data_IF_002476808006
#
_entry.id   IF_002476808006
#
_cell.length_a   1.000
_cell.length_b   1.000
_cell.length_c   1.000
_cell.angle_alpha   90.00
_cell.angle_beta   90.00
_cell.angle_gamma   90.00
#
_symmetry.space_group_name_H-M   'P 1'
#
loop_
_entity.id
_entity.type
_entity.pdbx_description
1 polymer ?
#
# COMPACT_ATOMS: atom_id res chain seq x y z
N UNK A 1 22.37 50.87 14.53
CA UNK A 1 22.59 49.33 14.51
C UNK A 1 21.24 48.25 14.63
N UNK A 2 20.72 49.02 13.86
CA UNK A 2 19.27 47.53 14.06
C UNK A 2 19.63 46.26 13.58
N UNK A 3 19.53 45.59 14.90
CA UNK A 3 20.27 44.16 14.60
C UNK A 3 18.67 43.63 14.38
N UNK A 4 18.59 42.75 13.08
CA UNK A 4 17.03 42.21 12.52
C UNK A 4 17.45 40.56 13.49
N UNK A 5 16.75 40.48 14.39
CA UNK A 5 16.56 38.96 15.03
C UNK A 5 15.35 38.11 13.58
N UNK A 6 15.70 37.69 12.39
CA UNK A 6 14.78 36.99 11.75
C UNK A 6 14.55 35.55 12.43
N UNK A 7 13.64 35.47 13.11
CA UNK A 7 13.17 33.99 13.50
C UNK A 7 12.64 33.24 12.28
N UNK A 8 13.08 33.12 11.24
CA UNK A 8 12.85 31.77 10.63
C UNK A 8 11.75 30.60 11.07
N UNK A 9 10.81 30.84 11.11
CA UNK A 9 9.90 29.51 11.21
C UNK A 9 9.78 28.86 10.74
N UNK A 10 10.86 27.41 10.27
CA UNK A 10 10.65 26.41 9.07
C UNK A 10 9.55 25.89 10.07
N UNK A 11 8.43 26.32 9.72
CA UNK A 11 6.59 25.29 9.48
C UNK A 11 6.31 25.68 8.18
N UNK A 12 6.63 24.76 7.55
CA UNK A 12 6.20 23.90 6.77
C UNK A 12 6.33 22.67 5.89
N UNK A 13 5.72 21.37 5.70
CA UNK A 13 4.27 21.59 6.04
C UNK A 13 4.10 19.68 6.33
N UNK A 14 4.11 19.55 7.25
CA UNK A 14 3.29 18.20 7.92
C UNK A 14 1.99 17.99 7.27
N UNK A 15 1.13 19.19 7.08
CA UNK A 15 -0.08 19.52 6.69
C UNK A 15 -0.19 19.03 5.02
N UNK A 16 0.50 19.10 4.31
CA UNK A 16 0.63 19.27 2.88
C UNK A 16 0.18 17.33 2.69
N UNK A 17 1.49 16.88 3.23
CA UNK A 17 1.79 15.39 2.87
C UNK A 17 0.71 14.78 3.56
N UNK A 18 -0.24 14.91 4.83
CA UNK A 18 -1.07 14.13 5.08
C UNK A 18 -2.50 14.12 3.63
N UNK A 19 -2.33 15.64 3.62
CA UNK A 19 -3.39 15.85 2.95
C UNK A 19 -3.05 15.26 1.19
N UNK A 20 -2.50 15.40 1.00
CA UNK A 20 -1.49 14.40 -0.22
C UNK A 20 -1.73 12.74 -0.25
N UNK A 21 -1.66 12.14 1.22
CA UNK A 21 -1.71 10.83 1.55
C UNK A 21 -3.58 10.67 1.83
N UNK A 22 -4.05 11.03 2.13
CA UNK A 22 -5.54 11.40 2.13
C UNK A 22 -6.15 11.08 0.51
N UNK A 23 -5.69 12.33 0.20
CA UNK A 23 -6.11 12.57 -1.94
C UNK A 23 -5.89 11.29 -2.56
N UNK A 24 -4.97 10.37 -2.40
CA UNK A 24 -4.41 9.25 -2.73
C UNK A 24 -5.03 8.48 -2.50
N UNK A 25 -5.32 7.96 -0.98
CA UNK A 25 -6.03 6.86 -0.66
C UNK A 25 -7.42 7.25 -1.27
N UNK A 26 -8.10 8.09 -0.96
CA UNK A 26 -9.28 8.04 -1.95
C UNK A 26 -9.66 7.63 -3.22
N UNK A 27 -8.41 8.24 -4.38
CA UNK A 27 -8.23 7.92 -5.24
C UNK A 27 -8.04 6.61 -5.91
N UNK A 28 -7.27 5.92 -4.98
CA UNK A 28 -7.35 4.34 -4.96
C UNK A 28 -8.84 3.85 -4.43
N UNK A 29 -9.47 3.92 -3.45
CA UNK A 29 -10.88 3.91 -3.26
C UNK A 29 -11.55 3.79 -3.89
N UNK A 30 -11.70 5.32 -4.83
CA UNK A 30 -12.29 5.41 -5.56
C UNK A 30 -12.48 4.70 -7.06
N UNK A 31 -11.47 3.93 -7.10
CA UNK A 31 -10.98 3.29 -8.33
C UNK A 31 -11.41 1.61 -8.06
N UNK A 32 -11.39 1.24 -6.96
CA UNK A 32 -12.03 -0.29 -5.90
C UNK A 32 -13.10 -0.10 -6.14
N UNK A 33 -14.04 1.02 -5.77
CA UNK A 33 -15.44 1.53 -6.02
C UNK A 33 -16.17 1.49 -7.31
N UNK A 34 -15.44 1.99 -8.40
CA UNK A 34 -15.60 1.90 -9.83
C UNK A 34 -15.68 0.82 -10.21
N UNK A 35 -15.36 -0.35 -9.97
CA UNK A 35 -14.51 -1.99 -10.35
C UNK A 35 -15.74 -2.63 -9.58
N UNK A 36 -15.87 -2.23 -8.67
CA UNK A 36 -17.57 -3.15 -7.31
C UNK A 36 -18.65 -3.07 -8.07
N UNK A 37 -18.53 -1.40 -8.27
CA UNK A 37 -20.00 -0.89 -9.37
C UNK A 37 -19.91 -1.69 -10.48
N UNK A 38 -18.91 -2.21 -11.56
CA UNK A 38 -19.09 -2.55 -12.64
C UNK A 38 -19.15 -4.12 -12.67
N UNK A 39 -18.53 -4.74 -11.28
CA UNK A 39 -18.93 -6.46 -11.13
C UNK A 39 -20.55 -6.44 -10.88
N UNK A 40 -20.74 -5.45 -9.96
CA UNK A 40 -22.30 -5.72 -9.71
C UNK A 40 -23.24 -5.60 -10.58
N UNK A 41 -23.20 -4.64 -11.23
CA UNK A 41 -23.70 -4.65 -12.94
C UNK A 41 -23.82 -5.93 -13.64
N UNK A 42 -22.63 -6.63 -14.21
CA UNK A 42 -22.50 -7.39 -14.63
C UNK A 42 -23.11 -8.69 -14.12
N UNK A 43 -23.02 -9.03 -12.59
CA UNK A 43 -23.64 -10.12 -12.03
C UNK A 43 -25.35 -10.09 -11.66
N UNK A 44 -25.69 -8.77 -11.62
CA UNK A 44 -27.47 -8.71 -11.47
C UNK A 44 -28.41 -8.77 -12.87
N UNK A 45 -27.56 -8.75 -14.19
CA UNK A 45 -28.65 -9.22 -14.97
C UNK A 45 -29.38 -7.94 -15.16
N UNK A 46 -30.36 -7.90 -16.50
CA UNK A 46 -30.67 -6.71 -17.04
C UNK A 46 -31.85 -6.61 -15.59
N UNK A 47 -31.69 -5.84 -14.21
CA UNK A 47 -32.63 -5.29 -13.28
C UNK A 47 -32.89 -3.90 -12.92
N UNK A 48 -33.35 -3.11 -13.70
CA UNK A 48 -33.61 -1.64 -13.55
C UNK A 48 -33.57 -1.23 -11.97
N UNK A 49 -32.60 -0.04 -11.68
CA UNK A 49 -33.00 0.66 -10.76
C UNK A 49 -31.61 1.11 -10.46
N UNK A 50 -31.47 1.88 -11.12
CA UNK A 50 -30.04 3.09 -10.68
C UNK A 50 -29.90 3.51 -9.47
N UNK A 51 -31.11 3.38 -8.87
CA UNK A 51 -31.36 3.86 -6.93
C UNK A 51 -30.00 2.87 -6.26
N UNK A 52 -30.55 1.31 -6.83
CA UNK A 52 -29.73 0.59 -5.91
C UNK A 52 -28.13 0.26 -5.80
N UNK A 53 -27.79 0.92 -6.88
CA UNK A 53 -26.28 1.02 -7.44
C UNK A 53 -25.81 2.14 -6.56
N UNK A 54 -26.59 3.11 -6.50
CA UNK A 54 -25.81 4.27 -5.63
C UNK A 54 -25.58 3.71 -4.07
N UNK A 55 -26.16 3.15 -3.86
CA UNK A 55 -26.07 2.40 -1.99
C UNK A 55 -24.95 1.76 -2.06
N UNK A 56 -23.91 1.37 -3.31
CA UNK A 56 -23.05 0.42 -3.25
C UNK A 56 -22.15 0.94 -2.50
N UNK A 57 -21.50 0.28 -1.93
CA UNK A 57 -20.01 0.87 -1.07
C UNK A 57 -19.46 -0.09 -0.68
N UNK A 58 -18.14 0.00 -1.22
CA UNK A 58 -16.99 -1.31 -0.69
C UNK A 58 -16.88 -0.62 1.02
N UNK A 59 -16.35 -2.05 1.48
CA UNK A 59 -15.88 -1.56 2.92
C UNK A 59 -14.98 -2.18 3.65
N UNK A 60 -14.15 -1.44 3.95
CA UNK A 60 -12.36 -1.92 4.28
C UNK A 60 -12.48 -2.51 5.56
N UNK A 61 -11.74 -3.16 6.39
CA UNK A 61 -11.29 -3.69 7.66
C UNK A 61 -10.48 -2.34 8.32
N UNK A 62 -10.60 -1.82 9.20
CA UNK A 62 -10.20 -0.97 10.24
C UNK A 62 -8.94 -1.27 10.06
N UNK A 63 -8.27 -2.36 10.06
CA UNK A 63 -6.73 -2.83 9.83
C UNK A 63 -6.11 -3.09 8.49
N UNK A 64 -6.80 -2.42 7.53
CA UNK A 64 -6.42 -2.16 6.12
C UNK A 64 -5.88 -1.60 5.90
N UNK A 65 -5.78 0.18 6.83
CA UNK A 65 -4.70 1.20 7.03
C UNK A 65 -4.30 1.34 7.95
N UNK A 66 -3.15 1.41 7.57
CA UNK A 66 -1.94 1.68 9.10
C UNK A 66 -0.63 2.16 8.74
N UNK A 67 -0.09 2.36 9.33
CA UNK A 67 1.51 3.26 9.78
C UNK A 67 2.37 1.92 10.03
N UNK A 68 4.04 2.11 8.80
CA UNK A 68 4.59 1.57 9.30
C UNK A 68 5.74 2.37 9.45
N UNK A 69 6.76 2.06 10.07
CA UNK A 69 8.74 2.78 10.48
C UNK A 69 9.05 2.54 9.01
N UNK A 70 9.81 3.18 8.67
CA UNK A 70 10.97 3.11 7.58
C UNK A 70 11.85 3.66 7.50
N UNK A 71 12.39 4.17 8.64
CA UNK A 71 13.67 4.56 9.29
C UNK A 71 13.56 4.66 10.97
N UNK A 72 14.85 4.49 10.88
CA UNK A 72 14.97 5.03 12.45
C UNK A 72 14.93 5.72 13.17
N UNK A 73 15.28 6.68 12.55
CA UNK A 73 14.61 8.42 13.10
C UNK A 73 12.87 8.49 13.11
N UNK A 74 12.43 7.40 12.65
CA UNK A 74 10.86 7.91 12.91
C UNK A 74 9.99 8.35 11.66
N UNK A 75 10.70 8.04 10.58
CA UNK A 75 10.01 8.41 9.30
C UNK A 75 8.64 7.19 9.12
N UNK A 76 7.48 7.92 8.84
CA UNK A 76 6.27 6.34 8.75
C UNK A 76 6.34 6.74 7.13
N UNK A 77 5.39 5.15 6.82
CA UNK A 77 4.76 5.17 5.57
C UNK A 77 3.16 4.82 5.75
N UNK A 78 2.21 5.32 5.36
CA UNK A 78 0.96 4.74 5.30
C UNK A 78 1.15 3.73 4.41
N UNK A 79 -0.13 2.85 5.06
CA UNK A 79 -0.30 1.63 3.80
C UNK A 79 -1.50 0.82 3.88
N UNK A 80 -2.07 0.88 2.82
CA UNK A 80 -3.09 0.28 2.49
C UNK A 80 -2.71 -1.01 2.08
N UNK A 81 -3.40 -2.01 2.43
CA UNK A 81 -3.71 -3.43 2.35
C UNK A 81 -4.92 -3.31 1.71
N UNK A 82 -5.58 -3.70 0.43
CA UNK A 82 -6.56 -3.70 -0.01
C UNK A 82 -6.84 -4.55 -0.21
N UNK A 83 -7.60 -4.98 0.70
CA UNK A 83 -8.94 -6.10 0.58
C UNK A 83 -10.37 -5.37 0.49
N UNK A 84 -10.83 -4.90 -0.17
CA UNK A 84 -12.10 -4.14 0.18
C UNK A 84 -12.81 -5.35 -0.20
N UNK A 85 -13.96 -5.51 0.58
CA UNK A 85 -15.30 -5.94 0.07
C UNK A 85 -16.58 -5.21 -0.29
N UNK A 86 -16.77 -5.91 -1.57
CA UNK A 86 -17.91 -5.49 -2.10
C UNK A 86 -19.16 -6.08 -1.91
N UNK A 87 -20.36 -5.51 -1.91
CA UNK A 87 -21.45 -6.04 -1.35
C UNK A 87 -22.06 -7.08 -2.46
N UNK A 88 -22.10 -8.23 -2.17
CA UNK A 88 -22.55 -9.26 -3.29
C UNK A 88 -21.91 -10.22 -3.74
N UNK A 89 -20.59 -9.14 -4.53
CA UNK A 89 -19.69 -9.78 -4.89
C UNK A 89 -18.59 -10.44 -4.03
N UNK A 90 -18.10 -9.55 -2.69
CA UNK A 90 -17.39 -10.16 -1.74
C UNK A 90 -15.91 -9.59 -1.52
N UNK A 91 -15.40 -10.26 -1.75
CA UNK A 91 -13.65 -9.96 -1.55
C UNK A 91 -12.92 -10.38 -2.87
N UNK A 92 -12.84 -9.97 -4.26
CA UNK A 92 -12.96 -10.22 -5.26
C UNK A 92 -11.37 -9.82 -5.48
N UNK A 93 -10.69 -8.79 -5.23
CA UNK A 93 -9.42 -8.29 -5.07
C UNK A 93 -8.19 -8.90 -4.70
N UNK A 94 -8.51 -10.35 -4.08
CA UNK A 94 -7.50 -10.67 -2.89
C UNK A 94 -7.74 -12.00 -3.29
N UNK A 95 -6.24 -13.17 -3.13
CA UNK A 95 -6.37 -14.07 -3.43
C UNK A 95 -5.63 -14.88 -2.35
N UNK A 96 -5.50 -16.21 -2.25
CA UNK A 96 -4.85 -17.30 -1.33
C UNK A 96 -3.81 -16.68 -0.95
N UNK A 97 -2.64 -16.28 -2.32
CA UNK A 97 -1.99 -15.56 -1.97
C UNK A 97 -1.39 -14.14 -1.56
N UNK A 98 -2.44 -13.43 -0.91
CA UNK A 98 -2.86 -12.33 -0.69
C UNK A 98 -3.25 -11.31 -1.48
N UNK A 99 -3.15 -9.86 -1.34
CA UNK A 99 -3.62 -8.63 -1.87
C UNK A 99 -3.00 -8.09 -1.94
N UNK A 100 -3.14 -6.46 -3.43
CA UNK A 100 -2.52 -5.65 -3.48
C UNK A 100 -2.09 -4.51 -2.26
N UNK A 101 -0.87 -4.13 -2.08
CA UNK A 101 -0.63 -3.23 -0.90
C UNK A 101 -0.24 -1.78 -1.75
N UNK A 102 -0.62 -1.03 -1.10
CA UNK A 102 0.06 0.79 -1.90
C UNK A 102 0.72 1.10 0.01
N UNK A 103 2.29 1.39 -0.37
CA UNK A 103 3.21 2.06 0.67
C UNK A 103 3.00 3.74 0.12
N UNK A 104 2.44 4.25 0.90
CA UNK A 104 2.79 5.70 0.33
C UNK A 104 3.43 6.72 1.36
N UNK A 105 4.63 7.00 0.68
CA UNK A 105 5.36 7.94 1.53
C UNK A 105 5.86 9.60 0.86
N UNK A 106 5.10 10.27 1.79
CA UNK A 106 5.43 12.09 1.42
C UNK A 106 4.65 12.25 0.09
N UNK A 107 3.78 11.83 0.12
CA UNK A 107 2.88 11.78 -1.71
C UNK A 107 3.40 10.68 -2.51
N UNK A 108 3.89 9.76 -2.66
CA UNK A 108 4.23 8.74 -3.75
C UNK A 108 3.41 7.33 -3.10
N UNK A 109 3.52 7.11 -3.99
CA UNK A 109 2.28 5.44 -3.69
C UNK A 109 3.54 4.26 -4.36
N UNK A 110 3.94 3.68 -3.59
CA UNK A 110 4.48 1.92 -4.08
C UNK A 110 3.24 1.13 -3.80
N UNK A 111 3.32 -0.13 -4.98
CA UNK A 111 2.76 -0.79 -4.90
C UNK A 111 3.53 -2.48 -5.14
N UNK A 112 3.09 -3.09 -3.85
CA UNK A 112 3.48 -4.89 -3.91
C UNK A 112 2.09 -5.83 -3.80
N UNK A 113 2.29 -7.05 -4.81
CA UNK A 113 1.40 -7.72 -4.03
C UNK A 113 2.22 -8.93 -2.49
N UNK A 114 1.18 -9.28 -2.35
CA UNK A 114 1.52 -10.64 -1.03
C UNK A 114 0.78 -9.90 0.18
N UNK A 115 1.13 -10.59 1.44
CA UNK A 115 0.58 -10.28 2.39
C UNK A 115 1.07 -9.09 2.87
N UNK A 116 0.04 -8.81 3.97
CA UNK A 116 0.55 -7.00 4.83
C UNK A 116 2.22 -6.87 5.00
N UNK A 117 2.61 -5.83 4.27
CA UNK A 117 3.90 -5.39 4.58
C UNK A 117 3.99 -4.83 6.11
N UNK A 118 5.21 -5.28 6.69
CA UNK A 118 5.51 -4.63 7.99
C UNK A 118 6.89 -4.25 8.23
N UNK A 119 7.47 -3.40 9.38
CA UNK A 119 8.70 -2.92 8.96
C UNK A 119 8.94 -3.68 10.71
N UNK A 120 10.53 -4.45 10.39
CA UNK A 120 11.11 -4.85 11.40
C UNK A 120 12.82 -3.72 11.83
N UNK A 121 12.77 -3.28 12.93
CA UNK A 121 14.59 -2.82 13.27
C UNK A 121 15.66 -3.85 12.76
N UNK A 122 16.27 -3.86 11.88
CA UNK A 122 17.69 -4.60 11.88
C UNK A 122 18.82 -4.34 12.62
N UNK A 123 18.63 -3.21 12.74
CA UNK A 123 19.75 -2.26 14.02
C UNK A 123 19.45 -1.13 14.68
N UNK A 124 19.98 -0.67 15.64
CA UNK A 124 19.41 0.76 16.20
C UNK A 124 19.25 1.91 15.51
N UNK A 125 19.92 2.09 13.90
CA UNK A 125 19.84 3.03 12.96
C UNK A 125 19.28 2.24 11.44
N UNK A 126 18.81 1.40 11.44
CA UNK A 126 18.63 0.44 10.29
C UNK A 126 16.83 -0.26 10.71
N UNK A 127 15.97 0.47 9.62
CA UNK A 127 15.06 -0.38 9.33
C UNK A 127 14.24 -0.95 8.23
N UNK A 128 13.69 -1.88 7.99
CA UNK A 128 13.45 -2.62 6.90
C UNK A 128 12.04 -2.96 6.98
N UNK A 129 11.30 -2.87 5.74
CA UNK A 129 9.88 -3.17 5.44
C UNK A 129 9.99 -4.58 4.71
N UNK A 130 9.18 -5.61 4.98
CA UNK A 130 9.08 -6.69 4.89
C UNK A 130 7.84 -7.04 4.34
N UNK A 131 8.05 -7.77 3.47
CA UNK A 131 6.70 -8.18 2.38
C UNK A 131 6.32 -9.79 2.70
N UNK A 132 5.75 -10.62 3.25
CA UNK A 132 5.24 -11.75 2.87
C UNK A 132 4.95 -12.35 1.82
N UNK A 133 5.61 -13.20 1.50
CA UNK A 133 5.05 -14.25 0.25
C UNK A 133 4.07 -15.50 0.16
N UNK A 134 3.46 -16.03 -0.14
CA UNK A 134 2.84 -17.16 -0.53
C UNK A 134 3.93 -18.06 -1.11
N UNK A 135 3.75 -19.53 -1.20
CA UNK A 135 5.39 -20.43 -1.55
C UNK A 135 5.25 -20.53 -2.98
N UNK A 136 4.54 -19.96 -3.75
CA UNK A 136 4.07 -20.22 -5.46
C UNK A 136 4.96 -18.93 -5.45
N UNK A 137 5.75 -17.87 -5.07
CA UNK A 137 6.61 -17.00 -5.36
C UNK A 137 7.82 -17.21 -4.77
N UNK A 138 8.27 -18.18 -3.89
CA UNK A 138 9.25 -18.42 -3.34
C UNK A 138 9.68 -19.80 -4.42
N UNK A 139 11.33 -19.63 -4.46
CA UNK A 139 11.97 -20.73 -4.09
C UNK A 139 13.25 -21.37 -3.23
N UNK A 140 12.98 -22.66 -3.07
CA UNK A 140 13.48 -22.79 -1.77
C UNK A 140 15.69 -23.65 -2.43
N UNK A 141 16.31 -23.95 -1.32
CA UNK A 141 17.64 -24.73 -1.72
C UNK A 141 17.66 -25.35 -2.91
N UNK A 142 16.50 -26.14 -2.95
CA UNK A 142 16.38 -27.09 -4.05
C UNK A 142 16.41 -26.87 -5.81
N UNK A 143 15.56 -25.24 -5.59
CA UNK A 143 15.30 -24.68 -7.06
C UNK A 143 13.91 -24.92 -7.56
N UNK A 144 13.20 -25.55 -6.40
CA UNK A 144 11.60 -25.96 -5.91
C UNK A 144 10.75 -24.83 -5.94
N UNK A 145 9.31 -24.72 -6.24
CA UNK A 145 8.45 -23.76 -5.93
C UNK A 145 7.58 -24.55 -4.72
N UNK A 146 7.87 -23.96 -3.57
CA UNK A 146 7.11 -24.67 -2.11
C UNK A 146 5.66 -24.46 -2.82
N UNK A 147 4.54 -24.78 -1.76
CA UNK A 147 3.29 -24.80 -1.85
C UNK A 147 3.01 -23.40 -0.94
N UNK A 148 1.69 -22.94 -1.57
CA UNK A 148 1.14 -21.55 -0.85
C UNK A 148 0.81 -21.39 0.59
N UNK A 149 1.20 -22.20 1.39
CA UNK A 149 0.89 -22.21 2.45
C UNK A 149 2.26 -22.37 3.15
N UNK A 150 3.37 -21.95 2.59
CA UNK A 150 4.38 -22.07 2.96
C UNK A 150 4.96 -20.33 2.53
N UNK A 151 5.82 -19.70 3.71
CA UNK A 151 6.13 -18.46 3.78
C UNK A 151 7.53 -18.13 3.06
N UNK A 152 7.65 -17.02 2.03
CA UNK A 152 8.64 -16.51 2.36
C UNK A 152 8.84 -15.01 2.45
N UNK A 153 9.83 -14.34 1.86
CA UNK A 153 9.86 -12.66 2.94
C UNK A 153 10.56 -12.09 1.72
N UNK A 154 10.27 -10.85 0.84
CA UNK A 154 10.97 -10.04 0.40
C UNK A 154 11.47 -8.54 1.34
N UNK A 155 12.54 -8.19 0.93
CA UNK A 155 12.66 -7.17 1.74
C UNK A 155 13.05 -5.88 0.96
N UNK A 156 12.91 -4.51 1.71
CA UNK A 156 12.81 -3.50 0.51
C UNK A 156 13.99 -2.47 1.81
N UNK A 157 13.97 -1.57 1.99
CA UNK A 157 14.70 -0.22 2.45
C UNK A 157 14.67 1.35 1.90
N UNK A 158 14.10 1.72 2.55
CA UNK A 158 13.59 3.20 2.40
C UNK A 158 15.36 3.86 2.01
N UNK A 159 14.93 4.58 0.68
CA UNK A 159 16.14 5.45 0.39
C UNK A 159 16.01 6.91 0.72
N UNK A 160 15.92 7.74 1.93
CA UNK A 160 15.87 8.73 2.14
C UNK A 160 16.23 10.26 0.78
N UNK A 161 17.39 9.51 0.64
CA UNK A 161 17.85 10.39 -0.69
C UNK A 161 17.20 10.70 -1.81
N UNK A 162 16.96 9.21 -2.46
CA UNK A 162 16.39 9.13 -3.66
C UNK A 162 14.63 8.92 -3.66
N UNK A 163 14.35 9.11 -2.35
CA UNK A 163 13.27 9.14 -2.19
C UNK A 163 12.38 7.77 -2.67
N UNK A 164 13.26 6.60 -2.64
CA UNK A 164 12.39 5.03 -3.11
C UNK A 164 12.78 4.18 -2.68
N UNK A 165 12.18 2.93 -2.63
CA UNK A 165 12.90 2.04 -2.09
C UNK A 165 14.08 1.24 -2.75
N UNK A 166 14.71 0.88 -1.93
CA UNK A 166 16.09 -0.41 -2.38
C UNK A 166 15.66 -1.54 -2.24
N UNK A 167 15.73 -2.70 -3.19
CA UNK A 167 16.07 -4.45 -3.01
C UNK A 167 16.69 -4.91 -3.77
N UNK A 168 17.01 -5.89 -3.16
CA UNK A 168 18.13 -6.62 -3.96
C UNK A 168 18.07 -7.06 -5.24
N UNK A 169 19.05 -6.70 -6.03
CA UNK A 169 19.01 -6.56 -7.94
C UNK A 169 19.32 -8.28 -8.18
N UNK A 170 18.63 -9.00 -8.91
CA UNK A 170 18.26 -9.53 -9.83
C UNK A 170 17.11 -10.31 -10.28
N UNK A 171 16.13 -9.23 -10.03
CA UNK A 171 14.68 -9.70 -10.77
C UNK A 171 13.76 -8.31 -10.28
N UNK A 172 12.57 -8.20 -10.36
CA UNK A 172 11.47 -6.83 -9.87
C UNK A 172 11.97 -6.41 -8.46
N UNK A 173 11.97 -5.25 -8.28
CA UNK A 173 12.11 -4.52 -7.51
C UNK A 173 10.44 -4.84 -6.05
N UNK A 174 11.11 -4.99 -4.93
CA UNK A 174 10.00 -5.55 -3.82
C UNK A 174 8.60 -4.47 -3.91
N UNK A 175 8.87 -2.94 -4.56
CA UNK A 175 7.80 -2.16 -4.40
C UNK A 175 8.25 -1.38 -5.61
N UNK A 176 7.19 -1.26 -6.74
CA UNK A 176 7.11 -0.90 -7.79
C UNK A 176 6.24 1.05 -7.84
N UNK A 177 6.46 1.82 -8.30
CA UNK A 177 5.95 3.10 -8.46
C UNK A 177 4.21 2.73 -8.59
N UNK A 178 3.27 3.32 -8.21
CA UNK A 178 1.94 2.87 -8.48
C UNK A 178 1.01 3.63 -9.70
N UNK A 179 0.74 2.61 -10.70
CA UNK A 179 0.04 4.18 -11.49
C UNK A 179 -1.10 4.90 -10.93
N UNK A 180 -1.27 5.25 -9.66
CA UNK A 180 -2.11 5.88 -9.00
C UNK A 180 -1.55 6.97 -8.50
N UNK A 181 -1.33 7.48 -9.58
CA UNK A 181 -1.11 8.71 -8.62
C UNK A 181 -1.55 10.38 -9.25
N UNK A 182 -2.45 10.83 -8.44
CA UNK A 182 -3.29 12.32 -8.79
C UNK A 182 -2.36 13.47 -9.68
#
# INVERSE_FOLDING_TARGET
MLKYFVILTLLVPAHTYAETTENILQFILDDYQAECLAAQQESMGVVSEAEELSAVKITLDESSIYNIDITADGKEATVLYANPRCPQIGSGWCGSSGCTSYVIVDGISFQTEGFKPVSVAVSEDSVVVIVPRSGGACVNTNGQTPSSNVNCYEVAVWDDYAKTFNSIGSGEPVFKLSDFMP
#
